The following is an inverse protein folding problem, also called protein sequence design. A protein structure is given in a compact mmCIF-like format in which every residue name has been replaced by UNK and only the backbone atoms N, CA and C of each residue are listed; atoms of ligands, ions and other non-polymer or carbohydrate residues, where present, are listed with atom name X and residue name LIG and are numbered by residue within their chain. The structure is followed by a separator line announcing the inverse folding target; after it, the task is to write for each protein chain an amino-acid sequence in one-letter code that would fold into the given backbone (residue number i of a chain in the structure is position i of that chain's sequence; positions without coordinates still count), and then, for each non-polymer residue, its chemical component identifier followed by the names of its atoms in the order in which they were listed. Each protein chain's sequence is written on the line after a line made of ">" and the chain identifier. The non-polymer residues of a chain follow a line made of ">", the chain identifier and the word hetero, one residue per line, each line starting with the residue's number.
data_IF_028950872943
#
_entry.id   IF_028950872943
#
_cell.length_a   1.000
_cell.length_b   1.000
_cell.length_c   1.000
_cell.angle_alpha   90.00
_cell.angle_beta   90.00
_cell.angle_gamma   90.00
#
_symmetry.space_group_name_H-M   'P 1'
#
loop_
_entity.id
_entity.type
_entity.pdbx_description
1 polymer ?
#
# COMPACT_ATOMS: atom_id res chain seq x y z
N UNK A 1 78.35 1.16 -20.19
CA UNK A 1 77.08 0.98 -19.14
C UNK A 1 76.51 1.88 -19.55
N UNK A 2 77.44 3.61 -19.84
CA UNK A 2 76.29 4.26 -19.59
C UNK A 2 74.59 4.51 -20.72
N UNK A 3 75.35 3.68 -21.47
CA UNK A 3 73.55 3.98 -22.10
C UNK A 3 72.65 2.69 -22.16
N UNK A 4 72.56 2.06 -21.32
CA UNK A 4 72.49 0.61 -20.67
C UNK A 4 71.23 1.18 -19.36
N UNK A 5 71.79 2.19 -18.49
CA UNK A 5 70.99 2.46 -17.67
C UNK A 5 70.21 4.06 -17.94
N UNK A 6 69.92 3.96 -19.18
CA UNK A 6 69.02 5.33 -19.77
C UNK A 6 68.14 4.86 -20.37
N UNK A 7 68.56 3.65 -20.80
CA UNK A 7 66.86 3.12 -21.65
C UNK A 7 66.26 2.35 -20.15
N UNK A 8 66.70 1.72 -18.80
CA UNK A 8 66.37 1.42 -18.19
C UNK A 8 65.49 2.97 -17.23
N UNK A 9 66.32 3.62 -17.00
CA UNK A 9 65.33 4.58 -16.64
C UNK A 9 64.76 5.43 -17.82
N UNK A 10 64.40 5.12 -18.54
CA UNK A 10 63.07 5.89 -19.67
C UNK A 10 62.03 5.31 -19.93
N UNK A 11 62.30 3.57 -19.61
CA UNK A 11 61.48 2.23 -19.54
C UNK A 11 60.93 2.66 -18.24
N UNK A 12 61.16 3.02 -16.84
CA UNK A 12 60.43 3.00 -15.82
C UNK A 12 59.97 4.28 -15.58
N UNK A 13 60.19 5.33 -16.30
CA UNK A 13 59.07 6.54 -16.55
C UNK A 13 58.25 6.22 -17.62
N UNK A 14 58.12 5.43 -18.32
CA UNK A 14 56.94 4.84 -19.11
C UNK A 14 55.89 3.75 -18.50
N UNK A 15 56.57 3.10 -17.54
CA UNK A 15 55.90 2.45 -16.99
C UNK A 15 55.43 2.97 -15.95
N UNK A 16 55.88 4.22 -15.12
CA UNK A 16 55.32 4.61 -13.79
C UNK A 16 54.12 5.97 -14.49
N UNK A 17 53.83 5.62 -15.75
CA UNK A 17 53.05 6.52 -16.40
C UNK A 17 51.51 6.29 -16.74
N UNK A 18 51.64 5.15 -16.34
CA UNK A 18 50.35 4.10 -17.18
C UNK A 18 49.14 3.91 -15.36
N UNK A 19 49.69 4.00 -14.66
CA UNK A 19 48.78 4.01 -13.69
C UNK A 19 47.70 5.34 -12.54
N UNK A 20 47.38 5.98 -13.82
CA UNK A 20 46.14 6.88 -13.40
C UNK A 20 45.17 6.99 -15.17
N UNK A 21 44.84 5.42 -15.23
CA UNK A 21 43.48 5.50 -15.66
C UNK A 21 42.67 6.23 -14.59
N UNK A 22 42.36 7.40 -15.12
CA UNK A 22 41.29 8.22 -13.97
C UNK A 22 40.26 7.67 -14.35
N UNK A 23 39.39 6.99 -13.39
CA UNK A 23 38.14 6.06 -13.17
C UNK A 23 37.45 7.62 -14.15
N UNK A 24 36.54 7.22 -15.07
CA UNK A 24 36.06 8.04 -15.39
C UNK A 24 34.87 8.66 -14.74
N UNK A 25 35.38 10.02 -14.31
CA UNK A 25 34.33 11.08 -13.24
C UNK A 25 33.19 10.83 -13.67
N UNK A 26 32.14 9.64 -12.76
CA UNK A 26 30.81 9.55 -12.98
C UNK A 26 30.12 10.44 -12.07
N UNK A 27 29.63 11.60 -13.30
CA UNK A 27 28.35 12.66 -12.09
C UNK A 27 27.17 12.12 -12.38
N UNK A 28 26.47 12.01 -11.40
CA UNK A 28 24.98 11.92 -10.95
C UNK A 28 24.25 12.96 -12.09
N UNK A 29 24.90 14.57 -11.91
CA UNK A 29 24.21 15.27 -13.14
C UNK A 29 24.09 15.17 -14.37
N UNK A 30 25.51 14.17 -14.85
CA UNK A 30 25.50 13.82 -16.11
C UNK A 30 24.63 12.17 -16.20
N UNK A 31 24.19 11.40 -15.20
CA UNK A 31 23.25 10.32 -15.16
C UNK A 31 21.85 11.08 -14.98
N UNK A 32 21.57 11.61 -14.58
CA UNK A 32 20.56 12.15 -15.30
C UNK A 32 19.72 12.67 -16.01
N UNK A 33 20.39 13.06 -17.09
CA UNK A 33 20.35 13.48 -18.54
C UNK A 33 20.53 12.04 -19.43
N UNK A 34 20.85 11.04 -18.81
CA UNK A 34 21.09 10.00 -19.79
C UNK A 34 19.39 9.17 -20.11
N UNK A 35 19.02 9.08 -21.19
CA UNK A 35 17.85 9.05 -22.18
C UNK A 35 17.74 7.44 -21.17
N UNK A 36 16.64 7.31 -20.73
CA UNK A 36 15.90 6.09 -19.47
C UNK A 36 15.45 4.98 -20.69
N UNK A 37 15.18 3.68 -19.89
CA UNK A 37 14.66 2.71 -20.48
C UNK A 37 13.64 2.07 -19.65
N UNK A 38 13.33 1.00 -20.38
CA UNK A 38 12.20 -0.10 -20.14
C UNK A 38 12.47 -1.18 -20.39
N UNK A 39 12.55 -2.05 -18.96
CA UNK A 39 12.83 -3.29 -18.35
C UNK A 39 11.30 -3.79 -17.82
N UNK A 40 11.25 -4.66 -18.50
CA UNK A 40 10.36 -6.35 -18.22
C UNK A 40 11.02 -6.91 -17.70
N UNK A 41 10.50 -7.10 -16.62
CA UNK A 41 10.94 -8.27 -15.51
C UNK A 41 9.78 -9.37 -15.96
N UNK A 42 10.54 -10.71 -15.23
CA UNK A 42 8.80 -12.28 -15.27
C UNK A 42 7.58 -11.35 -14.70
N UNK A 43 6.47 -12.01 -14.96
CA UNK A 43 5.61 -11.85 -14.32
C UNK A 43 6.10 -12.15 -12.84
N UNK A 44 5.37 -11.66 -12.00
CA UNK A 44 5.72 -11.85 -10.53
C UNK A 44 4.84 -12.68 -9.96
N UNK A 45 4.06 -12.78 -8.50
CA UNK A 45 2.91 -13.94 -8.16
C UNK A 45 2.05 -14.32 -9.30
N UNK A 46 1.85 -15.44 -9.19
CA UNK A 46 0.25 -15.83 -10.19
C UNK A 46 -0.53 -17.05 -9.11
N UNK A 47 -1.14 -16.70 -8.15
CA UNK A 47 -1.93 -17.90 -7.64
C UNK A 47 -3.41 -17.42 -7.78
N UNK A 48 -4.35 -18.77 -7.73
CA UNK A 48 -5.53 -18.97 -7.77
C UNK A 48 -6.49 -18.16 -8.72
N UNK A 49 -5.87 -18.22 -10.22
CA UNK A 49 -6.20 -17.35 -11.53
C UNK A 49 -6.41 -18.70 -12.16
N UNK A 50 -7.56 -18.68 -13.21
CA UNK A 50 -7.79 -19.32 -14.36
C UNK A 50 -6.98 -19.03 -15.04
N UNK A 51 -6.70 -20.19 -15.82
CA UNK A 51 -5.61 -19.61 -17.07
C UNK A 51 -6.47 -18.75 -18.34
N UNK A 52 -7.68 -19.17 -18.36
CA UNK A 52 -8.39 -17.79 -19.14
C UNK A 52 -8.92 -16.78 -18.76
N UNK A 53 -9.01 -16.48 -17.43
CA UNK A 53 -8.68 -15.29 -17.05
C UNK A 53 -7.42 -14.68 -16.95
N UNK A 54 -6.26 -15.42 -16.55
CA UNK A 54 -5.38 -14.86 -16.80
C UNK A 54 -4.56 -14.48 -18.07
N UNK A 55 -5.28 -15.02 -19.02
CA UNK A 55 -5.03 -14.55 -20.84
C UNK A 55 -5.56 -13.10 -20.41
N UNK A 56 -6.64 -12.69 -19.92
CA UNK A 56 -7.43 -11.76 -20.30
C UNK A 56 -7.06 -10.90 -19.37
N UNK A 57 -6.35 -10.54 -17.95
CA UNK A 57 -6.08 -10.12 -17.05
C UNK A 57 -4.61 -9.40 -17.92
N UNK A 58 -3.64 -10.21 -18.64
CA UNK A 58 -2.61 -9.55 -19.12
C UNK A 58 -2.98 -9.00 -20.42
N UNK A 59 -3.78 -8.89 -21.21
CA UNK A 59 -4.50 -8.33 -22.11
C UNK A 59 -4.85 -6.71 -21.67
N UNK A 60 -5.83 -6.49 -20.46
CA UNK A 60 -5.81 -5.45 -19.43
C UNK A 60 -4.50 -4.60 -19.11
N UNK A 61 -3.69 -5.41 -18.76
CA UNK A 61 -2.22 -5.16 -17.85
C UNK A 61 -1.40 -4.64 -19.19
N UNK A 62 -1.18 -5.17 -20.19
CA UNK A 62 -0.64 -4.62 -21.42
C UNK A 62 -1.48 -3.47 -22.51
N UNK A 63 -2.29 -3.21 -22.21
CA UNK A 63 -3.45 -1.73 -22.44
C UNK A 63 -3.08 -1.00 -21.64
N UNK A 64 -2.81 -1.14 -20.24
CA UNK A 64 -2.27 -0.08 -19.18
C UNK A 64 -0.55 0.35 -19.42
N UNK A 65 0.27 -0.46 -20.00
CA UNK A 65 1.62 -0.39 -19.97
C UNK A 65 1.71 0.38 -21.31
N UNK A 66 0.98 -0.12 -22.13
CA UNK A 66 1.37 0.27 -23.98
C UNK A 66 1.27 2.52 -23.81
N UNK A 67 -0.49 2.38 -23.25
CA UNK A 67 -0.97 3.90 -22.75
C UNK A 67 0.25 4.65 -21.74
N UNK A 68 0.71 3.92 -20.70
CA UNK A 68 1.70 4.57 -20.47
C UNK A 68 2.94 5.23 -21.31
N UNK A 69 3.89 4.03 -22.11
CA UNK A 69 4.97 4.05 -23.06
C UNK A 69 4.90 5.17 -24.07
N UNK A 70 3.38 5.01 -24.32
CA UNK A 70 3.46 6.21 -25.40
C UNK A 70 3.21 7.35 -24.70
N UNK A 71 3.00 8.18 -23.42
CA UNK A 71 3.09 9.05 -22.69
C UNK A 71 4.29 9.35 -22.21
N UNK A 72 5.34 8.56 -21.57
CA UNK A 72 5.82 9.03 -20.57
C UNK A 72 7.67 8.22 -21.24
N UNK A 73 8.61 8.77 -21.09
CA UNK A 73 10.42 8.23 -21.41
C UNK A 73 10.98 8.46 -20.56
N UNK A 74 10.93 7.26 -19.73
CA UNK A 74 11.68 7.90 -18.25
C UNK A 74 13.39 8.67 -18.85
N UNK A 75 13.66 8.94 -17.99
CA UNK A 75 15.25 9.79 -18.44
C UNK A 75 16.27 9.57 -16.55
N UNK A 76 17.29 9.35 -17.12
CA UNK A 76 18.30 8.89 -15.87
C UNK A 76 18.19 7.80 -14.83
N UNK A 77 17.77 6.72 -15.77
CA UNK A 77 17.36 5.45 -14.96
C UNK A 77 16.53 4.41 -15.80
N UNK A 78 16.57 2.82 -15.57
CA UNK A 78 15.32 2.04 -16.10
C UNK A 78 14.46 2.10 -15.39
N UNK A 79 12.86 2.09 -16.12
CA UNK A 79 12.23 1.78 -15.44
C UNK A 79 11.77 0.47 -15.58
N UNK A 80 11.75 -0.16 -14.33
CA UNK A 80 11.76 -1.69 -14.47
C UNK A 80 10.19 -1.86 -13.69
N UNK A 81 9.22 -2.72 -15.04
CA UNK A 81 8.31 -3.67 -14.43
C UNK A 81 8.06 -4.37 -14.33
N UNK A 82 6.29 -4.89 -13.23
CA UNK A 82 5.94 -6.62 -13.85
C UNK A 82 4.61 -6.55 -13.26
N UNK A 83 3.81 -7.64 -13.47
CA UNK A 83 2.36 -8.18 -13.28
C UNK A 83 2.70 -8.96 -12.10
N UNK A 84 1.12 -8.55 -11.53
CA UNK A 84 0.87 -9.69 -10.86
C UNK A 84 -0.21 -10.23 -10.84
N UNK A 85 -1.03 -11.45 -10.75
CA UNK A 85 -2.33 -12.38 -10.59
C UNK A 85 -2.36 -12.97 -9.89
N UNK A 86 -3.10 -12.33 -8.37
CA UNK A 86 -3.18 -12.98 -6.99
C UNK A 86 -4.28 -13.26 -6.64
N UNK A 87 -5.21 -13.76 -6.75
CA UNK A 87 -6.47 -14.02 -5.63
C UNK A 87 -6.18 -14.42 -4.19
N UNK A 88 -5.72 -13.41 -3.16
CA UNK A 88 -5.59 -13.70 -1.63
C UNK A 88 -6.73 -14.35 -1.16
N UNK A 89 -6.49 -15.72 -0.74
CA UNK A 89 -7.83 -16.35 -0.48
C UNK A 89 -8.33 -16.28 0.74
N UNK A 90 -7.02 -15.67 2.04
CA UNK A 90 -7.15 -15.17 3.33
C UNK A 90 -7.60 -13.98 3.18
N UNK A 91 -7.57 -12.94 2.62
CA UNK A 91 -8.01 -11.93 2.32
C UNK A 91 -9.29 -11.23 2.03
N UNK A 92 -10.29 -12.28 1.40
CA UNK A 92 -11.54 -12.69 1.08
C UNK A 92 -12.28 -13.37 0.84
N UNK A 93 -13.54 -13.39 0.86
CA UNK A 93 -15.02 -14.19 0.26
C UNK A 93 -15.30 -14.33 -0.60
N UNK A 94 -16.33 -14.30 -1.31
CA UNK A 94 -16.94 -14.79 -2.19
C UNK A 94 -16.88 -13.28 -3.45
N UNK A 95 -15.90 -13.68 -4.09
CA UNK A 95 -15.10 -13.62 -5.14
C UNK A 95 -15.55 -12.52 -6.12
N UNK A 96 -16.24 -11.60 -6.16
CA UNK A 96 -16.73 -10.90 -7.40
C UNK A 96 -15.77 -10.68 -8.50
N UNK A 97 -14.49 -9.96 -8.37
CA UNK A 97 -13.94 -9.98 -9.50
C UNK A 97 -12.23 -10.41 -8.97
N UNK A 98 -11.29 -10.92 -9.52
CA UNK A 98 -10.06 -11.22 -9.90
C UNK A 98 -8.95 -9.73 -9.42
N UNK A 99 -8.69 -9.93 -8.05
CA UNK A 99 -7.34 -8.83 -8.15
C UNK A 99 -6.12 -9.34 -8.83
N UNK A 100 -5.77 -7.82 -9.50
CA UNK A 100 -4.78 -8.46 -10.53
C UNK A 100 -4.26 -6.53 -10.27
N UNK A 101 -2.71 -6.88 -11.05
CA UNK A 101 -2.00 -5.59 -11.35
C UNK A 101 -0.55 -5.53 -11.77
N UNK A 102 0.08 -4.43 -12.32
CA UNK A 102 0.95 -3.69 -12.86
C UNK A 102 1.98 -2.57 -12.39
N UNK A 103 2.80 -2.99 -11.13
CA UNK A 103 4.00 -2.17 -10.87
C UNK A 103 4.98 -1.60 -11.75
N UNK A 104 5.55 -0.66 -11.80
CA UNK A 104 6.77 0.17 -11.98
C UNK A 104 7.45 1.10 -10.96
N UNK A 105 8.47 0.59 -10.93
CA UNK A 105 9.62 0.72 -10.50
C UNK A 105 10.36 1.76 -11.33
N UNK A 106 10.97 2.94 -10.84
CA UNK A 106 12.00 3.46 -11.47
C UNK A 106 13.63 3.61 -10.68
N UNK A 107 14.09 2.97 -11.36
CA UNK A 107 15.98 2.61 -11.00
C UNK A 107 16.66 3.35 -11.16
N UNK A 108 17.32 4.65 -10.55
CA UNK A 108 18.21 6.11 -11.51
C UNK A 108 19.24 5.15 -11.12
N UNK A 109 20.16 5.41 -12.13
CA UNK A 109 21.36 5.32 -12.43
C UNK A 109 22.44 5.68 -11.19
N UNK A 110 23.14 5.15 -10.83
CA UNK A 110 24.08 5.35 -9.89
C UNK A 110 25.34 5.04 -10.48
N UNK A 111 26.39 5.70 -10.00
CA UNK A 111 28.17 5.66 -10.37
C UNK A 111 28.41 4.87 -9.63
N UNK A 112 28.31 3.74 -10.08
CA UNK A 112 28.98 1.78 -9.77
C UNK A 112 28.77 1.37 -11.37
N UNK A 113 29.95 0.48 -11.46
CA UNK A 113 30.66 -0.17 -12.79
C UNK A 113 29.66 -0.94 -12.72
N UNK A 114 29.16 -1.17 -13.81
CA UNK A 114 28.11 -2.19 -14.28
C UNK A 114 29.30 -3.56 -14.60
N UNK A 115 29.09 -4.93 -14.02
CA UNK A 115 29.87 -6.23 -14.56
C UNK A 115 29.75 -6.63 -16.07
N UNK A 116 28.88 -6.37 -16.36
CA UNK A 116 27.65 -6.60 -17.30
C UNK A 116 28.17 -6.20 -19.16
N UNK A 117 27.75 -4.56 -18.58
CA UNK A 117 28.35 -3.98 -19.87
C UNK A 117 29.44 -3.34 -19.67
N UNK A 118 30.04 -3.03 -18.79
CA UNK A 118 31.51 -2.48 -18.59
C UNK A 118 30.97 -0.87 -18.92
N UNK A 119 29.52 -0.51 -18.84
CA UNK A 119 29.31 1.28 -18.49
C UNK A 119 29.87 1.73 -17.24
N UNK A 120 30.48 2.95 -17.12
CA UNK A 120 30.61 3.39 -15.28
C UNK A 120 29.58 3.82 -14.59
N UNK A 121 28.51 3.06 -14.77
CA UNK A 121 26.95 3.10 -14.08
C UNK A 121 26.33 2.34 -14.31
N UNK A 122 25.14 2.05 -13.64
CA UNK A 122 24.51 0.85 -13.21
C UNK A 122 23.27 1.20 -12.89
N UNK A 123 21.94 0.78 -13.26
CA UNK A 123 20.85 1.16 -12.20
C UNK A 123 20.80 0.29 -10.77
N UNK A 124 19.93 1.59 -10.00
CA UNK A 124 20.42 1.48 -8.12
C UNK A 124 19.22 -0.15 -8.30
N UNK A 125 19.65 -1.15 -6.87
CA UNK A 125 19.19 -2.04 -6.68
C UNK A 125 17.79 -1.93 -6.71
N UNK A 126 17.40 -0.81 -5.35
CA UNK A 126 16.04 -0.33 -4.92
C UNK A 126 15.69 0.87 -5.71
N UNK A 127 14.91 1.17 -4.98
CA UNK A 127 13.75 2.60 -5.10
C UNK A 127 12.45 2.82 -4.47
N UNK A 128 12.73 4.12 -3.93
CA UNK A 128 11.24 4.66 -3.17
C UNK A 128 10.41 5.31 -4.47
N UNK A 129 10.39 5.03 -5.44
CA UNK A 129 9.96 5.99 -6.66
C UNK A 129 8.94 4.23 -7.63
N UNK A 130 7.78 5.15 -7.09
CA UNK A 130 6.76 3.45 -7.44
C UNK A 130 5.88 3.70 -8.14
N UNK A 131 5.30 3.13 -8.87
CA UNK A 131 3.33 3.46 -9.56
C UNK A 131 3.46 2.23 -9.77
N UNK A 132 1.74 1.94 -9.22
CA UNK A 132 1.28 0.78 -9.44
C UNK A 132 0.04 1.03 -9.38
N UNK A 133 -0.62 0.19 -10.89
CA UNK A 133 -2.07 -0.05 -11.29
C UNK A 133 -2.41 -1.33 -10.58
N UNK A 134 -3.40 -1.21 -9.45
CA UNK A 134 -4.34 -2.02 -8.82
C UNK A 134 -5.85 -2.39 -9.79
N UNK A 135 -5.89 -3.55 -10.34
CA UNK A 135 -7.18 -3.78 -11.06
C UNK A 135 -8.12 -4.86 -10.10
N UNK A 136 -9.32 -4.23 -9.59
CA UNK A 136 -10.03 -4.39 -8.56
C UNK A 136 -9.39 -4.77 -6.95
N UNK A 137 -8.89 -3.72 -6.85
CA UNK A 137 -7.82 -4.06 -5.76
C UNK A 137 -7.30 -2.56 -5.62
N UNK A 138 -7.87 -1.76 -4.17
CA UNK A 138 -7.02 -0.50 -3.63
C UNK A 138 -6.55 -0.93 -2.67
N UNK A 139 -4.64 -0.79 -2.58
CA UNK A 139 -4.02 -1.30 -1.13
C UNK A 139 -3.02 0.43 -1.05
N UNK A 140 -2.80 0.73 0.03
CA UNK A 140 -2.10 1.73 0.81
C UNK A 140 -1.79 1.40 1.89
N UNK A 141 -0.76 2.26 2.31
CA UNK A 141 -0.25 2.19 3.84
C UNK A 141 -0.56 3.54 4.29
N UNK A 142 -1.06 4.19 5.42
CA UNK A 142 -1.29 5.21 6.00
C UNK A 142 -0.38 5.69 6.82
N UNK A 143 -0.08 7.00 7.13
CA UNK A 143 0.32 7.51 7.91
C UNK A 143 1.01 6.71 9.33
N UNK A 144 -0.32 6.56 10.13
CA UNK A 144 -0.12 6.58 11.03
C UNK A 144 -0.41 5.01 11.54
N UNK A 145 0.03 3.82 10.42
CA UNK A 145 0.21 2.76 10.73
C UNK A 145 -1.21 1.67 10.43
N UNK A 146 -2.27 2.62 9.69
CA UNK A 146 -3.34 1.82 9.18
C UNK A 146 -2.95 1.33 7.80
N UNK A 147 -3.56 0.40 7.22
CA UNK A 147 -3.40 -0.11 5.67
C UNK A 147 -4.96 -0.50 5.30
N UNK A 148 -4.90 -0.09 4.17
CA UNK A 148 -6.01 -0.31 3.07
C UNK A 148 -5.68 -1.91 2.68
N UNK A 149 -6.54 -2.47 2.79
CA UNK A 149 -6.42 -3.64 1.37
C UNK A 149 -8.19 -3.77 0.92
N UNK A 150 -8.79 -3.18 0.29
CA UNK A 150 -9.73 -3.31 -0.69
C UNK A 150 -9.86 -4.00 -1.56
N UNK A 151 -10.94 -5.12 -1.73
CA UNK A 151 -10.87 -6.34 -2.74
C UNK A 151 -12.18 -5.76 -3.71
N UNK A 152 -12.44 -6.36 -4.66
CA UNK A 152 -13.83 -7.10 -4.64
C UNK A 152 -14.71 -8.00 -4.76
N UNK A 153 -14.67 -7.83 -3.03
CA UNK A 153 -14.98 -9.52 -2.73
C UNK A 153 -15.67 -9.20 -1.47
N UNK A 154 -16.22 -9.48 -0.51
CA UNK A 154 -16.55 -9.61 1.15
C UNK A 154 -15.63 -9.96 1.89
N UNK A 155 -15.12 -9.32 3.09
CA UNK A 155 -14.74 -9.30 4.03
C UNK A 155 -14.56 -11.04 4.65
N UNK A 156 -13.77 -11.72 4.98
CA UNK A 156 -13.89 -12.78 5.12
C UNK A 156 -14.49 -12.70 6.83
N UNK A 157 -14.56 -14.34 7.10
CA UNK A 157 -15.29 -14.23 8.70
C UNK A 157 -14.72 -14.19 9.44
N UNK A 158 -13.04 -14.56 9.26
CA UNK A 158 -12.06 -14.50 10.46
C UNK A 158 -11.32 -13.34 10.28
N UNK A 159 -11.73 -12.34 8.91
CA UNK A 159 -10.97 -10.31 9.48
C UNK A 159 -10.94 -10.54 11.05
N UNK A 160 -9.29 -10.02 11.11
CA UNK A 160 -9.48 -9.54 13.08
C UNK A 160 -10.52 -8.45 13.38
N UNK A 161 -10.88 -7.88 12.67
CA UNK A 161 -11.81 -6.44 12.84
C UNK A 161 -13.36 -6.56 12.36
N UNK A 162 -13.54 -7.13 10.92
CA UNK A 162 -14.83 -7.26 10.57
C UNK A 162 -14.90 -5.94 9.46
N UNK A 163 -14.01 -5.32 9.46
CA UNK A 163 -14.10 -3.63 8.51
C UNK A 163 -12.52 -3.34 8.31
N UNK A 164 -12.74 -2.03 7.58
CA UNK A 164 -11.25 -1.28 7.41
C UNK A 164 -11.15 -0.01 7.78
N UNK A 165 -10.07 0.09 8.56
CA UNK A 165 -9.61 1.74 8.78
C UNK A 165 -9.06 2.51 7.54
N UNK A 166 -9.44 3.65 7.46
CA UNK A 166 -9.54 4.70 6.89
C UNK A 166 -9.36 6.15 7.59
N UNK A 167 -7.68 6.83 7.58
CA UNK A 167 -7.77 7.99 8.41
C UNK A 167 -8.45 9.56 7.55
N UNK A 168 -8.92 9.20 6.00
CA UNK A 168 -9.43 9.80 5.64
C UNK A 168 -10.47 9.07 4.70
N UNK A 169 -11.64 10.01 4.62
CA UNK A 169 -12.50 9.33 3.17
C UNK A 169 -12.11 9.87 2.10
N UNK A 170 -11.97 9.06 0.96
CA UNK A 170 -11.48 9.71 -0.23
C UNK A 170 -12.38 10.90 -1.07
N UNK A 171 -11.72 11.79 -1.18
CA UNK A 171 -12.24 12.77 -1.68
C UNK A 171 -12.94 13.01 -3.26
N UNK A 172 -13.97 12.93 -3.47
CA UNK A 172 -14.27 13.05 -5.39
C UNK A 172 -13.27 14.41 -5.44
N UNK A 173 -12.51 14.07 -6.74
CA UNK A 173 -12.35 15.14 -7.89
C UNK A 173 -12.16 14.84 -9.23
N UNK A 174 -12.88 15.69 -9.80
CA UNK A 174 -13.70 15.07 -10.62
C UNK A 174 -14.52 13.84 -11.18
N UNK A 175 -14.04 13.32 -11.63
CA UNK A 175 -14.86 11.74 -12.04
C UNK A 175 -13.85 10.74 -11.17
N UNK A 176 -12.94 10.96 -10.74
CA UNK A 176 -11.64 10.05 -9.57
C UNK A 176 -12.27 10.55 -8.15
N UNK A 177 -11.80 9.35 -7.36
CA UNK A 177 -12.01 9.54 -5.86
C UNK A 177 -10.59 9.54 -5.63
N UNK A 178 -9.83 10.11 -5.34
CA UNK A 178 -8.52 10.60 -4.91
C UNK A 178 -8.54 10.38 -3.13
N UNK A 179 -7.31 9.61 -2.49
CA UNK A 179 -6.76 9.71 -1.57
C UNK A 179 -5.30 9.87 -1.35
N UNK A 180 -4.84 10.66 -0.37
CA UNK A 180 -3.66 10.40 -0.06
C UNK A 180 -3.54 9.71 1.87
N UNK A 181 -2.95 8.56 1.05
CA UNK A 181 -2.41 7.84 2.16
C UNK A 181 -1.19 8.22 3.32
N UNK A 182 -0.71 9.04 2.62
CA UNK A 182 0.56 9.60 3.78
C UNK A 182 1.52 10.63 2.74
N UNK A 183 1.43 11.99 3.44
CA UNK A 183 1.83 13.30 3.58
C UNK A 183 3.33 12.86 3.70
N UNK A 184 4.29 13.05 2.47
CA UNK A 184 5.92 13.60 2.98
C UNK A 184 5.94 14.54 4.33
N UNK A 185 6.78 14.49 5.16
CA UNK A 185 7.27 15.68 6.14
C UNK A 185 8.81 15.41 6.24
N UNK A 186 9.03 16.54 7.18
CA UNK A 186 10.54 16.69 7.68
C UNK A 186 11.36 15.44 8.10
N UNK A 187 10.75 14.73 8.67
CA UNK A 187 10.70 13.41 9.70
C UNK A 187 10.72 12.22 8.76
N UNK A 188 10.18 12.05 7.52
CA UNK A 188 9.10 11.04 6.69
C UNK A 188 9.16 11.48 5.25
N UNK A 189 10.26 11.36 4.23
CA UNK A 189 10.27 12.26 3.19
C UNK A 189 9.58 11.17 2.08
N UNK A 190 9.33 9.94 2.38
CA UNK A 190 8.42 9.35 1.50
C UNK A 190 6.93 9.42 1.72
N UNK A 191 6.04 10.37 0.60
CA UNK A 191 4.49 9.83 0.57
C UNK A 191 4.41 8.96 -0.50
N UNK A 192 3.08 8.61 -0.27
CA UNK A 192 2.17 7.46 -1.02
C UNK A 192 0.52 8.53 -1.24
N UNK A 193 0.43 8.26 -2.43
CA UNK A 193 -0.94 8.91 -2.88
C UNK A 193 -1.70 8.08 -3.84
N UNK A 194 -2.99 7.97 -3.93
CA UNK A 194 -4.22 7.01 -4.51
C UNK A 194 -5.14 7.94 -5.58
N UNK A 195 -5.28 7.00 -6.79
CA UNK A 195 -6.12 8.00 -7.26
C UNK A 195 -7.15 6.47 -7.74
N UNK A 196 -8.73 6.56 -7.51
CA UNK A 196 -9.35 5.36 -7.51
C UNK A 196 -10.33 5.94 -8.97
N UNK A 197 -10.30 5.03 -10.14
CA UNK A 197 -11.13 5.37 -11.18
C UNK A 197 -11.83 4.21 -11.10
N UNK A 198 -13.32 4.60 -10.60
CA UNK A 198 -14.52 3.91 -9.71
C UNK A 198 -15.98 4.42 -11.26
N UNK A 199 -16.99 3.96 -11.08
CA UNK A 199 -18.04 4.00 -11.99
C UNK A 199 -18.81 5.72 -11.42
N UNK A 200 -19.41 6.50 -12.04
CA UNK A 200 -20.13 7.58 -11.62
C UNK A 200 -20.92 7.70 -10.67
N UNK A 201 -20.31 8.60 -9.54
CA UNK A 201 -21.15 8.44 -8.53
C UNK A 201 -21.43 7.49 -7.69
N UNK A 202 -20.68 6.79 -7.66
CA UNK A 202 -20.48 5.30 -7.02
C UNK A 202 -19.42 5.03 -6.62
N UNK A 203 -18.96 4.48 -5.12
CA UNK A 203 -18.08 4.00 -4.50
C UNK A 203 -17.80 2.57 -4.17
N UNK A 204 -16.66 2.45 -4.35
CA UNK A 204 -16.24 0.53 -3.88
C UNK A 204 -16.16 -0.05 -2.49
N UNK A 205 -16.70 1.39 -1.42
CA UNK A 205 -16.32 1.47 -0.67
C UNK A 205 -17.75 1.91 0.45
N UNK A 206 -18.25 1.53 1.42
CA UNK A 206 -19.67 1.62 1.82
C UNK A 206 -18.77 2.57 3.29
N UNK A 207 -19.73 3.01 4.20
CA UNK A 207 -19.14 3.37 5.70
C UNK A 207 -19.78 2.17 5.77
N UNK A 208 -19.20 1.87 6.98
CA UNK A 208 -19.29 0.63 8.26
C UNK A 208 -20.42 1.68 9.26
N UNK A 209 -21.74 1.44 9.66
CA UNK A 209 -22.65 2.28 10.00
C UNK A 209 -22.50 1.49 11.99
N UNK A 210 -22.45 2.84 12.69
CA UNK A 210 -22.23 2.75 13.84
C UNK A 210 -23.05 1.64 14.67
N UNK A 211 -24.53 1.11 14.07
CA UNK A 211 -24.89 -0.47 14.66
C UNK A 211 -24.26 -1.24 14.19
N UNK A 212 -23.82 -1.07 12.84
CA UNK A 212 -22.58 -2.47 12.56
C UNK A 212 -21.54 -2.19 13.39
N UNK A 213 -20.69 -1.04 13.80
CA UNK A 213 -19.86 -1.34 14.45
C UNK A 213 -19.78 -2.14 15.93
N UNK A 214 -20.97 -1.97 16.71
CA UNK A 214 -21.71 -2.09 18.40
C UNK A 214 -21.55 -3.41 17.79
N UNK A 215 -22.45 -4.08 17.16
CA UNK A 215 -22.64 -5.03 16.94
C UNK A 215 -21.36 -6.68 16.19
N UNK A 216 -20.13 -5.45 15.41
CA UNK A 216 -18.90 -6.55 16.16
C UNK A 216 -18.21 -6.72 16.62
N UNK A 217 -18.20 -5.10 17.59
CA UNK A 217 -17.40 -5.14 18.58
C UNK A 217 -17.82 -5.57 19.82
N UNK A 218 -18.81 -5.70 20.31
CA UNK A 218 -19.68 -6.22 21.08
C UNK A 218 -18.97 -8.03 21.38
N UNK A 219 -19.30 -8.80 20.75
CA UNK A 219 -18.65 -10.16 20.42
C UNK A 219 -17.06 -10.06 20.89
N UNK A 220 -16.34 -9.29 20.00
CA UNK A 220 -15.14 -9.07 20.03
C UNK A 220 -14.18 -8.67 21.56
N UNK A 221 -15.25 -7.90 22.35
CA UNK A 221 -15.02 -7.57 23.71
C UNK A 221 -15.15 -8.73 24.43
N UNK A 222 -16.29 -9.52 24.34
CA UNK A 222 -16.64 -10.29 25.17
C UNK A 222 -16.13 -11.78 24.98
N UNK A 223 -15.29 -11.76 23.93
CA UNK A 223 -14.44 -13.46 23.77
C UNK A 223 -13.11 -12.44 24.61
N UNK A 224 -12.52 -11.58 24.23
CA UNK A 224 -11.22 -11.09 25.10
C UNK A 224 -11.19 -11.12 26.45
N UNK A 225 -12.25 -10.72 27.11
CA UNK A 225 -12.92 -10.53 28.62
C UNK A 225 -12.85 -12.21 29.11
N UNK A 226 -13.06 -13.12 28.10
CA UNK A 226 -13.42 -14.79 28.08
C UNK A 226 -11.53 -15.10 28.26
N UNK A 227 -10.73 -15.13 27.81
CA UNK A 227 -9.35 -14.61 27.48
C UNK A 227 -8.64 -14.52 28.74
N UNK A 228 -9.32 -12.90 29.01
CA UNK A 228 -8.48 -12.72 30.28
C UNK A 228 -8.84 -13.22 31.48
N UNK A 229 -10.23 -14.00 31.83
CA UNK A 229 -10.71 -14.67 32.49
C UNK A 229 -9.92 -15.83 32.52
N UNK A 230 -9.59 -16.49 31.72
CA UNK A 230 -8.51 -17.52 31.39
C UNK A 230 -7.30 -17.44 32.21
N UNK A 231 -6.53 -16.57 31.54
CA UNK A 231 -5.20 -16.07 32.28
C UNK A 231 -5.43 -15.60 34.20
N UNK A 232 -6.43 -15.10 34.00
CA UNK A 232 -6.68 -14.44 35.76
C UNK A 232 -6.65 -15.94 36.68
N UNK A 233 -7.26 -17.12 35.57
CA UNK A 233 -7.57 -18.28 36.57
C UNK A 233 -6.09 -19.08 37.20
N UNK A 234 -5.43 -18.76 36.04
CA UNK A 234 -4.14 -19.35 35.93
C UNK A 234 -2.84 -18.75 37.11
N UNK A 235 -3.31 -17.36 37.55
CA UNK A 235 -2.37 -16.68 38.29
C UNK A 235 -2.63 -17.20 39.96
N UNK A 236 -1.71 -17.88 40.71
CA UNK A 236 -1.43 -18.43 42.16
C UNK A 236 -1.11 -16.87 42.93
N UNK A 237 -2.08 -15.84 43.55
CA UNK A 237 -1.96 -15.14 44.56
C UNK A 237 -1.17 -15.70 45.89
N UNK A 238 -0.87 -16.85 46.37
CA UNK A 238 -0.60 -17.03 47.86
C UNK A 238 1.02 -17.43 46.81
N UNK A 239 1.29 -17.62 45.96
CA UNK A 239 2.79 -17.69 45.74
C UNK A 239 3.90 -17.23 46.29
N UNK A 240 3.87 -15.62 46.27
CA UNK A 240 4.48 -14.62 46.76
C UNK A 240 3.40 -12.98 46.08
N UNK A 241 4.50 -12.08 46.93
CA UNK A 241 3.95 -10.89 46.57
C UNK A 241 3.65 -10.43 45.21
N UNK A 242 4.70 -10.53 44.53
CA UNK A 242 4.53 -10.59 43.19
C UNK A 242 3.27 -10.84 42.17
N UNK A 243 2.94 -11.94 42.36
CA UNK A 243 1.63 -13.05 41.82
C UNK A 243 0.64 -12.15 42.57
N UNK A 244 0.74 -12.05 44.16
CA UNK A 244 -0.65 -11.31 44.64
C UNK A 244 -0.66 -10.06 43.79
N UNK A 245 0.10 -9.24 43.54
CA UNK A 245 0.08 -7.79 42.76
C UNK A 245 -0.26 -8.10 41.33
N UNK A 246 -0.35 -9.16 40.82
CA UNK A 246 -0.35 -9.33 39.16
C UNK A 246 -1.95 -9.97 39.39
N UNK A 247 -1.89 -10.91 40.18
CA UNK A 247 -3.48 -11.33 40.43
C UNK A 247 -4.78 -10.12 40.94
N UNK A 248 -4.51 -9.19 41.45
CA UNK A 248 -5.01 -7.94 42.06
C UNK A 248 -4.96 -6.95 40.99
N UNK A 249 -4.07 -6.81 40.35
CA UNK A 249 -4.21 -5.48 38.76
C UNK A 249 -5.53 -6.67 37.49
N UNK A 250 -4.78 -7.68 37.48
CA UNK A 250 -5.82 -8.37 36.35
C UNK A 250 -7.71 -8.60 36.54
N UNK A 251 -7.35 -8.39 38.28
CA UNK A 251 -9.07 -8.40 38.46
C UNK A 251 -9.62 -7.08 38.55
N UNK A 252 -8.64 -5.84 38.53
CA UNK A 252 -8.99 -4.26 38.41
C UNK A 252 -9.59 -4.44 36.93
N UNK A 253 -8.78 -4.75 36.07
CA UNK A 253 -8.42 -4.80 34.44
C UNK A 253 -9.85 -5.56 33.81
N UNK A 254 -10.57 -6.90 34.61
CA UNK A 254 -11.39 -7.54 34.26
C UNK A 254 -12.63 -6.90 34.40
N UNK A 255 -13.12 -6.55 35.68
CA UNK A 255 -14.31 -5.66 36.02
C UNK A 255 -14.00 -4.39 35.20
N UNK A 256 -13.29 -3.46 34.62
CA UNK A 256 -13.27 -2.44 33.65
C UNK A 256 -13.60 -3.01 32.21
N UNK A 257 -13.05 -3.96 32.14
CA UNK A 257 -13.58 -4.72 30.73
C UNK A 257 -15.07 -4.97 30.50
N UNK A 258 -15.45 -5.51 31.72
CA UNK A 258 -16.88 -5.89 31.90
C UNK A 258 -17.98 -4.76 31.82
N UNK A 259 -17.02 -3.85 32.29
CA UNK A 259 -18.13 -2.13 32.58
C UNK A 259 -17.99 -1.80 30.98
N UNK A 260 -16.77 -1.77 29.97
CA UNK A 260 -16.96 -1.43 29.20
C UNK A 260 -17.78 -2.03 28.33
N UNK A 261 -18.25 -3.29 28.32
CA UNK A 261 -18.65 -4.50 27.27
C UNK A 261 -20.20 -4.06 27.92
N UNK A 262 -20.74 -3.76 28.79
CA UNK A 262 -22.28 -3.15 29.78
C UNK A 262 -22.49 -1.87 28.82
N UNK A 263 -21.61 -0.88 29.11
CA UNK A 263 -21.65 0.56 28.20
C UNK A 263 -21.37 0.29 26.68
N UNK A 264 -20.82 -0.65 26.39
CA UNK A 264 -21.14 -0.82 24.92
C UNK A 264 -22.64 -1.09 24.39
N UNK A 265 -22.59 -2.03 25.22
CA UNK A 265 -24.50 -2.69 25.38
C UNK A 265 -25.27 -1.18 25.12
N UNK A 266 -25.01 -0.55 26.21
CA UNK A 266 -26.19 0.37 26.53
C UNK A 266 -26.28 0.88 25.47
N UNK A 267 -24.87 1.66 24.79
CA UNK A 267 -25.12 2.76 23.90
C UNK A 267 -25.70 2.02 22.73
N UNK A 268 -25.58 0.81 22.54
CA UNK A 268 -26.44 -0.04 21.18
C UNK A 268 -27.84 -0.03 21.47
N UNK A 269 -28.13 0.02 22.90
CA UNK A 269 -29.62 -0.08 23.34
C UNK A 269 -30.34 1.26 23.30
N UNK A 270 -29.94 2.51 23.30
CA UNK A 270 -30.13 3.81 23.39
C UNK A 270 -30.22 5.28 22.63
N UNK A 271 -29.43 4.51 21.40
CA UNK A 271 -29.45 5.34 20.29
C UNK A 271 -30.39 4.79 19.45
N UNK A 272 -31.15 5.68 18.60
CA UNK A 272 -31.86 5.61 17.82
C UNK A 272 -31.56 5.09 16.74
N UNK A 273 -32.85 4.75 15.68
CA UNK A 273 -32.07 4.20 14.13
C UNK A 273 -31.81 4.76 13.34
N UNK A 274 -31.94 6.14 13.56
CA UNK A 274 -31.13 7.37 13.20
C UNK A 274 -30.13 7.54 13.59
N UNK A 275 -29.58 7.46 14.40
CA UNK A 275 -28.06 7.27 15.03
C UNK A 275 -27.41 6.17 14.57
N UNK A 276 -28.02 5.10 14.90
CA UNK A 276 -27.48 3.83 14.46
C UNK A 276 -26.85 3.56 12.85
N UNK A 277 -27.65 4.70 11.83
CA UNK A 277 -27.55 4.40 10.42
C UNK A 277 -26.44 5.41 9.89
N UNK A 278 -26.03 6.30 11.23
CA UNK A 278 -24.46 7.06 10.52
C UNK A 278 -23.50 6.16 10.64
N UNK A 279 -22.51 6.97 9.85
CA UNK A 279 -21.19 6.15 9.88
C UNK A 279 -20.64 6.31 10.83
N UNK A 280 -19.86 5.19 11.82
CA UNK A 280 -18.65 4.87 12.31
C UNK A 280 -17.66 5.03 12.25
N UNK A 281 -17.55 6.57 13.47
CA UNK A 281 -16.06 7.21 13.07
C UNK A 281 -15.49 6.86 14.59
N UNK A 282 -13.88 6.48 15.16
CA UNK A 282 -13.68 6.01 15.77
C UNK A 282 -12.42 6.18 16.25
N UNK A 283 -11.61 6.71 17.75
CA UNK A 283 -10.16 7.21 17.64
C UNK A 283 -9.47 6.58 16.99
N UNK A 284 -8.45 6.82 17.40
CA UNK A 284 -7.29 6.17 16.35
C UNK A 284 -6.34 4.70 17.26
N UNK A 285 -6.86 5.23 18.46
CA UNK A 285 -6.42 3.94 19.07
C UNK A 285 -7.24 2.88 19.93
N UNK A 286 -8.51 2.96 19.32
CA UNK A 286 -9.68 1.81 19.27
C UNK A 286 -9.61 0.69 19.12
N UNK A 287 -9.23 0.59 17.52
CA UNK A 287 -9.06 -0.58 16.67
C UNK A 287 -8.37 -1.63 17.46
N UNK A 288 -7.13 -1.47 18.58
CA UNK A 288 -6.66 -2.63 19.24
C UNK A 288 -6.42 -2.02 20.81
N UNK A 289 -7.87 -1.53 21.20
CA UNK A 289 -7.92 -0.96 22.70
C UNK A 289 -9.61 -0.89 22.73
N UNK A 290 -9.69 -0.18 24.26
CA UNK A 290 -11.17 0.37 24.69
C UNK A 290 -11.71 1.41 23.53
N UNK A 291 -13.31 0.70 23.58
CA UNK A 291 -13.72 2.03 22.78
C UNK A 291 -14.34 2.64 23.57
N UNK A 292 -14.03 4.04 23.07
CA UNK A 292 -14.16 5.20 23.75
C UNK A 292 -15.36 5.92 23.32
N UNK A 293 -16.45 5.32 22.70
CA UNK A 293 -17.57 6.06 22.50
C UNK A 293 -17.06 6.63 20.90
N UNK A 294 -18.39 7.09 19.41
CA UNK A 294 -18.01 7.51 18.59
C UNK A 294 -17.56 9.15 18.88
N UNK A 295 -16.60 8.98 17.60
CA UNK A 295 -16.04 10.64 17.00
C UNK A 295 -16.84 11.04 15.71
N UNK A 296 -16.75 12.41 15.49
CA UNK A 296 -16.91 12.76 14.42
C UNK A 296 -16.09 13.00 13.29
N UNK A 297 -16.16 13.25 11.99
CA UNK A 297 -14.72 13.58 11.24
C UNK A 297 -14.06 14.74 11.27
N UNK A 298 -14.84 15.98 12.31
CA UNK A 298 -13.66 17.47 12.57
C UNK A 298 -12.76 16.68 14.00
N UNK A 299 -12.95 15.59 14.71
CA UNK A 299 -12.15 15.07 15.86
C UNK A 299 -10.75 14.95 15.19
N UNK A 300 -9.89 14.86 15.75
CA UNK A 300 -8.33 14.98 15.88
C UNK A 300 -8.43 13.20 16.16
N UNK A 301 -7.09 12.97 15.30
CA UNK A 301 -6.67 11.47 15.28
C UNK A 301 -8.07 10.46 15.14
N UNK A 302 -8.81 10.73 14.46
CA UNK A 302 -10.24 9.59 13.88
C UNK A 302 -9.91 8.18 13.02
N UNK A 303 -10.56 7.28 13.01
CA UNK A 303 -10.31 6.64 11.79
C UNK A 303 -12.04 6.98 11.23
N UNK A 304 -11.72 6.82 10.33
CA UNK A 304 -13.69 6.38 9.55
C UNK A 304 -13.47 4.75 9.17
N UNK A 305 -14.43 3.74 9.57
CA UNK A 305 -14.89 2.76 9.62
C UNK A 305 -15.26 2.45 8.32
N UNK A 306 -14.86 1.65 7.46
CA UNK A 306 -15.49 1.26 6.28
C UNK A 306 -15.42 -0.52 6.19
N UNK A 307 -16.47 -0.81 4.83
CA UNK A 307 -16.65 -1.89 4.40
C UNK A 307 -16.46 -2.24 3.05
N UNK A 308 -16.46 -2.90 2.11
CA UNK A 308 -16.44 -3.09 0.25
C UNK A 308 -18.15 -2.81 0.70
N UNK A 309 -18.69 -2.02 -0.80
CA UNK A 309 -19.53 -2.04 -1.16
C UNK A 309 -20.30 -3.16 -1.92
N UNK A 310 -21.02 -4.43 -1.50
CA UNK A 310 -21.42 -4.99 -2.70
C UNK A 310 -22.38 -4.88 -3.64
N UNK A 311 -22.99 -3.74 -3.36
CA UNK A 311 -24.12 -3.08 -4.23
C UNK A 311 -23.13 -2.10 -5.24
N UNK A 312 -22.07 -1.94 -5.44
CA UNK A 312 -20.93 -1.71 -6.03
C UNK A 312 -20.49 -2.58 -7.31
N UNK A 313 -20.07 -3.89 -6.90
CA UNK A 313 -19.78 -5.29 -7.68
C UNK A 313 -20.98 -5.62 -8.64
N UNK A 314 -20.48 -5.75 -9.76
CA UNK A 314 -21.35 -6.65 -11.07
C UNK A 314 -20.89 -7.69 -11.00
N UNK A 315 -21.46 -8.93 -10.41
CA UNK A 315 -21.64 -10.25 -10.54
C UNK A 315 -21.78 -11.00 -11.32
N UNK A 316 -22.31 -10.50 -12.70
CA UNK A 316 -22.64 -10.76 -13.93
C UNK A 316 -21.32 -10.99 -14.77
N UNK A 317 -20.56 -9.96 -14.51
CA UNK A 317 -19.48 -9.75 -15.07
C UNK A 317 -18.12 -10.92 -15.30
N UNK A 318 -17.38 -11.24 -16.29
CA UNK A 318 -16.45 -11.99 -15.88
C UNK A 318 -15.33 -11.37 -14.76
N UNK A 319 -14.68 -12.88 -14.20
CA UNK A 319 -13.91 -12.18 -12.73
C UNK A 319 -12.76 -10.98 -13.52
N UNK A 320 -12.37 -11.54 -14.31
CA UNK A 320 -10.68 -10.44 -14.98
C UNK A 320 -11.36 -8.56 -15.51
N UNK A 321 -12.51 -9.01 -15.36
CA UNK A 321 -13.44 -7.47 -15.76
C UNK A 321 -12.84 -6.30 -15.18
N UNK A 322 -11.99 -5.36 -15.39
CA UNK A 322 -12.25 -3.87 -14.22
C UNK A 322 -13.53 -3.46 -13.90
N UNK A 323 -13.88 -3.58 -12.29
CA UNK A 323 -14.84 -3.12 -11.69
C UNK A 323 -14.59 -1.81 -11.04
N UNK A 324 -13.32 -1.50 -10.53
CA UNK A 324 -12.67 -0.07 -10.17
C UNK A 324 -10.89 -0.14 -10.43
N UNK A 325 -10.39 0.45 -10.79
CA UNK A 325 -8.91 0.85 -11.23
C UNK A 325 -8.03 1.60 -10.51
N UNK A 326 -6.94 1.12 -8.96
CA UNK A 326 -6.60 2.24 -8.17
C UNK A 326 -5.29 2.25 -8.56
N UNK A 327 -4.71 3.70 -8.72
CA UNK A 327 -3.54 4.00 -9.34
C UNK A 327 -2.49 4.85 -7.94
N UNK A 328 -1.84 4.13 -7.12
CA UNK A 328 -0.70 4.31 -6.22
C UNK A 328 0.27 4.63 -6.78
N UNK A 329 0.77 6.05 -6.34
CA UNK A 329 1.77 6.51 -6.72
C UNK A 329 3.03 6.58 -5.40
N UNK A 330 4.22 5.94 -4.63
CA UNK A 330 4.88 6.31 -3.91
C UNK A 330 6.28 6.80 -4.47
N UNK A 331 6.46 7.80 -3.60
CA UNK A 331 7.44 8.69 -4.09
C UNK A 331 8.48 9.77 -3.04
N UNK A 332 10.32 9.48 -2.64
CA UNK A 332 11.05 9.80 -1.96
C UNK A 332 10.88 11.45 -2.04
N UNK A 333 10.95 12.65 -1.57
CA UNK A 333 10.77 13.52 -2.02
C UNK A 333 12.68 14.36 -2.07
N UNK A 334 13.21 13.35 -0.71
CA UNK A 334 14.68 13.81 -0.89
C UNK A 334 15.95 13.18 -2.16
N UNK A 335 14.60 13.02 -3.10
CA UNK A 335 15.36 11.51 -4.41
C UNK A 335 15.34 12.92 -5.18
N UNK A 336 15.78 13.71 -5.76
CA UNK A 336 15.57 14.81 -7.30
C UNK A 336 15.28 13.80 -8.00
N UNK A 337 15.89 12.84 -8.99
CA UNK A 337 15.41 12.22 -9.89
C UNK A 337 14.45 11.69 -10.06
N UNK A 338 14.56 10.88 -8.76
CA UNK A 338 13.24 9.83 -8.75
C UNK A 338 11.78 10.71 -8.51
N UNK A 339 12.23 11.57 -8.00
CA UNK A 339 11.07 12.41 -7.99
C UNK A 339 10.31 13.25 -9.15
N UNK A 340 11.49 14.15 -9.95
CA UNK A 340 11.41 14.46 -11.30
C UNK A 340 10.57 13.11 -12.01
N UNK A 341 11.05 11.74 -12.29
CA UNK A 341 10.65 10.73 -12.97
C UNK A 341 9.08 10.15 -12.43
N UNK A 342 8.88 10.07 -11.22
CA UNK A 342 7.30 10.66 -10.61
C UNK A 342 6.50 11.54 -11.05
N UNK A 343 6.86 12.61 -11.02
CA UNK A 343 5.70 13.47 -11.78
C UNK A 343 5.65 13.50 -13.07
N UNK A 344 6.70 12.83 -13.48
CA UNK A 344 6.78 12.86 -15.62
C UNK A 344 5.40 11.12 -15.38
N UNK A 345 5.93 10.21 -14.41
CA UNK A 345 4.42 9.05 -14.72
C UNK A 345 3.30 9.92 -14.72
N UNK A 346 3.04 10.47 -13.40
CA UNK A 346 1.79 11.18 -13.11
C UNK A 346 1.08 11.83 -14.09
N UNK A 347 1.60 12.47 -14.66
CA UNK A 347 1.28 13.29 -15.70
C UNK A 347 0.82 12.37 -16.77
N UNK A 348 1.54 11.63 -16.83
CA UNK A 348 1.50 10.67 -18.47
C UNK A 348 0.07 9.63 -18.28
N UNK A 349 -0.28 9.67 -16.85
CA UNK A 349 -1.63 8.72 -17.02
C UNK A 349 -2.72 8.86 -17.46
N UNK A 350 -3.16 8.32 -18.18
CA UNK A 350 -4.03 8.38 -19.19
C UNK A 350 -5.52 8.02 -18.37
N UNK A 351 -5.74 8.99 -17.49
CA UNK A 351 -7.23 8.57 -16.63
C UNK A 351 -8.67 8.60 -17.49
N UNK A 352 -8.68 8.66 -18.87
CA UNK A 352 -9.86 8.34 -19.71
C UNK A 352 -10.11 6.61 -20.46
N UNK A 353 -8.60 6.38 -20.71
CA UNK A 353 -8.73 4.82 -21.30
C UNK A 353 -8.34 4.28 -20.01
N UNK A 354 -8.26 4.49 -18.78
CA UNK A 354 -8.39 3.74 -17.44
C UNK A 354 -10.18 3.45 -17.00
N UNK A 355 -10.36 4.56 -17.24
CA UNK A 355 -12.12 4.44 -17.34
C UNK A 355 -12.72 3.66 -18.41
N UNK A 356 -12.19 3.75 -19.86
CA UNK A 356 -13.05 2.65 -20.54
C UNK A 356 -12.38 1.38 -20.65
N UNK A 357 -11.38 1.00 -19.67
CA UNK A 357 -11.50 -0.25 -19.40
C UNK A 357 -11.97 -0.75 -17.82
N UNK A 358 -13.09 0.17 -17.37
CA UNK A 358 -13.82 -0.34 -16.94
C UNK A 358 -15.89 -1.08 -17.62
N UNK A 359 -15.85 -2.18 -17.28
CA UNK A 359 -16.80 -3.25 -17.30
C UNK A 359 -18.27 -2.38 -17.77
N UNK A 360 -18.77 -2.24 -18.91
CA UNK A 360 -19.78 -1.32 -19.13
C UNK A 360 -20.96 -2.48 -18.62
N UNK A 361 -22.13 -1.55 -17.70
CA UNK A 361 -23.37 -2.30 -16.92
C UNK A 361 -24.36 -1.78 -18.51
#
# INVERSE_FOLDING_TARGET
>A
MKSKLIILLLLVNFLLRTTEARSQDCNPADLAKIPGTWRSNKDGSIHNVSPADLASERKVLTGILESMKARYQPVGGVLSHSNFHTVPLGEGKNWVASPYGHTMRFLEYVCEKDPKTNLPYKPAPETSAMVTFYVNQASGVQETGGSINLYAADLPDDHSRGYLLLEKWPEQKGDLLYWEFRAPSERHPIGQKAWMVAYPGKSPLAPLTKGEYLALKIPLLRQYHEEMQGYHREIDPQLDVASKRVYDESLLNLKAHEDLIKSTEAQLGTMTPSELAEPAIIERGEPNGEFRGFKTANDLSVYHLAKPNPGYFDRTLPKWVPQFITVTIQYDTSEAINLKNIQMMEKAIDWEALRELLGRR
#
